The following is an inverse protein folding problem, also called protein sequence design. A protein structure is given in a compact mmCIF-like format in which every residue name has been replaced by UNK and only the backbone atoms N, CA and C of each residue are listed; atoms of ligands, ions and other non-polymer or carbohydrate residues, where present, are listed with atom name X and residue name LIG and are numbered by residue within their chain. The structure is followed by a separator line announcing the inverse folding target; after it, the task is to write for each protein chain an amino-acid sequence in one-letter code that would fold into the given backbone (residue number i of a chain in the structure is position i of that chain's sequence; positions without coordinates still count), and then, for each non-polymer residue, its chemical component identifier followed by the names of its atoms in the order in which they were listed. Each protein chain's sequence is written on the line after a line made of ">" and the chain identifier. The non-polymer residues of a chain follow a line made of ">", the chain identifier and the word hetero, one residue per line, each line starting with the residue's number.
data_IF_986391062967
#
_entry.id   IF_986391062967
#
_cell.length_a   1.000
_cell.length_b   1.000
_cell.length_c   1.000
_cell.angle_alpha   90.00
_cell.angle_beta   90.00
_cell.angle_gamma   90.00
#
_symmetry.space_group_name_H-M   'P 1'
#
loop_
_entity.id
_entity.type
_entity.pdbx_description
1 polymer ?
#
# COMPACT_ATOMS: atom_id res chain seq x y z
N UNK A 1 -72.90 11.62 21.97
CA UNK A 1 -71.81 11.54 21.22
C UNK A 1 -70.45 11.92 21.10
N UNK A 2 -70.33 11.98 22.17
CA UNK A 2 -69.04 12.36 22.39
C UNK A 2 -67.93 11.15 23.17
N UNK A 3 -68.33 9.94 23.29
CA UNK A 3 -68.01 9.17 23.83
C UNK A 3 -66.90 8.28 23.07
N UNK A 4 -67.88 8.35 21.78
CA UNK A 4 -67.04 7.21 20.53
C UNK A 4 -65.99 8.01 19.62
N UNK A 5 -65.89 9.55 19.83
CA UNK A 5 -64.62 10.02 19.53
C UNK A 5 -63.37 9.91 20.03
N UNK A 6 -63.55 9.67 21.47
CA UNK A 6 -62.52 9.85 22.53
C UNK A 6 -61.93 8.23 22.52
N UNK A 7 -62.69 7.10 21.60
CA UNK A 7 -62.05 5.91 21.93
C UNK A 7 -61.77 5.89 20.22
N UNK A 8 -62.27 6.59 19.35
CA UNK A 8 -61.09 6.56 17.94
C UNK A 8 -59.91 7.27 18.17
N UNK A 9 -59.87 8.45 19.02
CA UNK A 9 -58.74 9.18 19.32
C UNK A 9 -57.61 7.62 19.96
N UNK A 10 -57.74 7.45 21.02
CA UNK A 10 -57.08 6.72 21.38
C UNK A 10 -56.42 5.26 20.62
N UNK A 11 -57.53 4.39 20.04
CA UNK A 11 -57.30 3.74 18.72
C UNK A 11 -56.11 3.76 17.63
N UNK A 12 -56.47 5.43 17.63
CA UNK A 12 -55.48 6.16 16.36
C UNK A 12 -53.97 6.02 16.85
N UNK A 13 -54.03 6.70 18.21
CA UNK A 13 -52.91 6.76 19.33
C UNK A 13 -51.97 5.41 19.12
N UNK A 14 -52.97 4.02 20.18
CA UNK A 14 -52.46 3.11 19.83
C UNK A 14 -51.42 2.70 18.92
N UNK A 15 -52.02 2.60 17.51
CA UNK A 15 -51.64 2.12 16.50
C UNK A 15 -50.08 3.12 15.86
N UNK A 16 -50.61 4.42 16.13
CA UNK A 16 -48.98 5.29 16.07
C UNK A 16 -48.47 4.86 17.23
N UNK A 17 -48.67 4.46 18.28
CA UNK A 17 -47.40 4.57 18.88
C UNK A 17 -46.67 2.85 18.70
N UNK A 18 -47.92 1.56 17.90
CA UNK A 18 -46.90 0.48 17.97
C UNK A 18 -46.14 0.79 16.79
N UNK A 19 -46.83 1.65 16.11
CA UNK A 19 -45.86 1.71 14.55
C UNK A 19 -44.70 2.44 14.58
N UNK A 20 -44.65 3.54 15.18
CA UNK A 20 -43.27 4.05 15.99
C UNK A 20 -42.52 3.20 16.98
N UNK A 21 -43.21 2.32 17.67
CA UNK A 21 -42.17 1.68 18.41
C UNK A 21 -41.25 0.25 17.86
N UNK A 22 -42.19 -0.15 16.99
CA UNK A 22 -41.72 -0.66 15.84
C UNK A 22 -40.24 -0.49 15.02
N UNK A 23 -40.71 0.50 14.44
CA UNK A 23 -39.24 1.13 13.40
C UNK A 23 -38.53 1.45 14.21
N UNK A 24 -38.75 1.73 15.76
CA UNK A 24 -37.51 2.30 16.85
C UNK A 24 -36.79 0.52 16.47
N UNK A 25 -37.64 -0.31 17.02
CA UNK A 25 -36.96 -1.02 17.38
C UNK A 25 -36.23 -2.09 16.24
N UNK A 26 -36.44 -1.74 14.68
CA UNK A 26 -35.50 -2.36 13.78
C UNK A 26 -34.65 -1.26 13.48
N UNK A 27 -34.84 0.13 13.41
CA UNK A 27 -33.72 0.52 13.36
C UNK A 27 -32.59 0.57 14.13
N UNK A 28 -32.91 0.09 15.55
CA UNK A 28 -32.07 -0.31 16.78
C UNK A 28 -31.13 -1.80 16.57
N UNK A 29 -32.09 -3.10 16.10
CA UNK A 29 -31.09 -4.11 15.38
C UNK A 29 -30.65 -3.76 13.76
N UNK A 30 -30.95 -2.89 13.03
CA UNK A 30 -29.58 -2.82 12.08
C UNK A 30 -28.94 -1.97 12.46
N UNK A 31 -28.69 -0.72 13.28
CA UNK A 31 -27.37 -0.50 14.24
C UNK A 31 -26.74 -1.34 14.65
N UNK A 32 -26.91 -2.55 15.13
CA UNK A 32 -26.31 -3.49 15.69
C UNK A 32 -25.53 -4.15 14.37
N UNK A 33 -26.13 -4.98 13.83
CA UNK A 33 -25.88 -5.39 12.65
C UNK A 33 -25.03 -4.66 11.56
N UNK A 34 -25.09 -3.27 11.49
CA UNK A 34 -24.07 -2.48 10.92
C UNK A 34 -22.88 -2.70 11.83
N UNK A 35 -23.19 -2.62 12.95
CA UNK A 35 -21.75 -2.00 14.12
C UNK A 35 -20.74 -3.36 13.86
N UNK A 36 -21.40 -4.96 14.04
CA UNK A 36 -21.16 -5.86 13.69
C UNK A 36 -20.22 -6.66 12.83
N UNK A 37 -20.78 -6.09 11.54
CA UNK A 37 -20.12 -5.79 10.17
C UNK A 37 -19.05 -5.03 10.05
N UNK A 38 -19.25 -3.75 11.19
CA UNK A 38 -17.85 -2.87 10.66
C UNK A 38 -16.64 -3.57 11.74
N UNK A 39 -17.03 -3.95 12.73
CA UNK A 39 -16.63 -4.58 13.70
C UNK A 39 -15.52 -5.40 12.40
N UNK A 40 -16.21 -6.81 11.92
CA UNK A 40 -15.21 -7.56 10.81
C UNK A 40 -14.71 -6.73 9.79
N UNK A 41 -15.10 -5.49 9.42
CA UNK A 41 -14.54 -5.02 8.25
C UNK A 41 -13.41 -4.60 9.05
N UNK A 42 -13.37 -3.85 10.38
CA UNK A 42 -11.94 -3.45 10.68
C UNK A 42 -10.67 -4.11 11.05
N UNK A 43 -11.28 -5.42 11.29
CA UNK A 43 -10.33 -6.63 11.33
C UNK A 43 -9.91 -7.10 10.54
N UNK A 44 -10.18 -6.76 8.96
CA UNK A 44 -9.92 -7.12 7.91
C UNK A 44 -8.68 -6.28 7.12
N UNK A 45 -9.46 -4.80 7.61
CA UNK A 45 -8.87 -3.70 7.10
C UNK A 45 -7.17 -3.30 7.82
N UNK A 46 -7.34 -3.82 9.24
CA UNK A 46 -6.16 -4.11 10.04
C UNK A 46 -5.22 -5.19 9.49
N UNK A 47 -5.46 -6.15 8.97
CA UNK A 47 -4.76 -7.27 8.27
C UNK A 47 -3.96 -6.92 7.59
N UNK A 48 -5.05 -6.02 6.13
CA UNK A 48 -4.68 -5.50 5.37
C UNK A 48 -3.72 -4.39 5.46
N UNK A 49 -3.85 -3.66 6.15
CA UNK A 49 -2.83 -2.54 6.84
C UNK A 49 -0.94 -3.05 7.61
N UNK A 50 -1.52 -4.45 7.95
CA UNK A 50 -0.36 -5.10 8.69
C UNK A 50 0.48 -5.66 7.65
N UNK A 51 -0.12 -6.12 6.21
CA UNK A 51 0.31 -6.69 5.04
C UNK A 51 1.24 -5.87 4.43
N UNK A 52 0.29 -4.53 4.32
CA UNK A 52 1.24 -3.19 3.67
C UNK A 52 2.33 -3.10 4.42
N UNK A 53 2.28 -2.77 5.67
CA UNK A 53 4.06 -2.50 6.66
C UNK A 53 4.68 -3.28 6.08
N UNK A 54 4.24 -4.56 6.38
CA UNK A 54 5.63 -5.77 5.62
C UNK A 54 6.09 -5.91 4.59
N UNK A 55 5.18 -5.38 3.84
CA UNK A 55 5.73 -5.15 2.16
C UNK A 55 6.47 -4.03 1.94
N UNK A 56 6.08 -2.97 2.77
CA UNK A 56 7.10 -1.59 2.36
C UNK A 56 8.26 -1.95 3.26
N UNK A 57 8.14 -2.08 4.01
CA UNK A 57 9.62 -3.06 4.85
C UNK A 57 10.29 -3.42 4.13
N UNK A 58 9.92 -4.22 3.55
CA UNK A 58 10.68 -5.70 2.34
C UNK A 58 11.07 -4.73 1.35
N UNK A 59 10.52 -3.88 0.91
CA UNK A 59 10.76 -2.95 -0.30
C UNK A 59 11.77 -2.14 0.21
N UNK A 60 11.62 -1.04 0.79
CA UNK A 60 13.17 -0.27 1.80
C UNK A 60 13.61 -1.35 1.65
N UNK A 61 14.06 -2.19 2.45
CA UNK A 61 15.46 -3.14 2.47
C UNK A 61 15.65 -3.63 1.06
N UNK A 62 15.12 -3.81 0.23
CA UNK A 62 15.70 -4.51 -1.31
C UNK A 62 16.26 -3.07 -1.74
N UNK A 63 15.73 -2.31 -1.87
CA UNK A 63 16.21 -0.79 -2.73
C UNK A 63 17.29 -0.16 -2.04
N UNK A 64 17.29 -0.79 -0.50
CA UNK A 64 19.09 0.18 0.21
C UNK A 64 20.08 -1.13 -0.17
N UNK A 65 19.58 -2.18 -0.45
CA UNK A 65 20.48 -3.32 -0.95
C UNK A 65 20.85 -3.13 -2.36
N UNK A 66 20.02 -2.56 -3.13
CA UNK A 66 20.15 -1.98 -4.60
C UNK A 66 21.04 -1.09 -4.97
N UNK A 67 20.85 0.52 -3.72
CA UNK A 67 22.00 1.54 -3.53
C UNK A 67 22.98 1.12 -3.53
N UNK A 68 23.23 0.03 -2.41
CA UNK A 68 24.96 -0.52 -2.16
C UNK A 68 25.36 -1.27 -3.26
N UNK A 69 24.93 -1.93 -4.06
CA UNK A 69 25.02 -2.54 -4.79
C UNK A 69 25.36 -1.42 -6.41
N UNK A 70 24.69 -0.41 -6.80
CA UNK A 70 24.89 0.50 -7.57
C UNK A 70 26.42 1.54 -7.56
N UNK A 71 26.54 1.88 -5.88
CA UNK A 71 27.36 2.79 -5.27
C UNK A 71 28.97 1.55 -5.75
N UNK A 72 28.75 0.19 -5.37
CA UNK A 72 29.94 -0.73 -5.87
C UNK A 72 30.32 -0.73 -7.17
N UNK A 73 29.20 -0.66 -7.96
CA UNK A 73 29.60 -1.07 -9.60
C UNK A 73 29.84 0.77 -10.00
N UNK A 74 30.01 1.49 -9.67
CA UNK A 74 30.36 2.39 -9.70
C UNK A 74 31.89 2.73 -9.50
N UNK A 75 32.04 2.56 -8.16
CA UNK A 75 33.51 2.00 -8.13
C UNK A 75 34.04 1.36 -8.96
N UNK A 76 33.67 0.25 -9.50
CA UNK A 76 34.34 -1.03 -10.50
C UNK A 76 34.23 -0.35 -11.55
N UNK A 77 33.28 0.43 -12.00
CA UNK A 77 32.96 1.30 -13.57
C UNK A 77 34.50 2.15 -13.24
N UNK A 78 35.08 2.67 -12.25
CA UNK A 78 35.93 4.23 -12.25
C UNK A 78 37.25 3.65 -11.55
N UNK A 79 37.30 2.46 -11.94
CA UNK A 79 38.58 1.55 -11.75
C UNK A 79 39.49 2.04 -10.10
N UNK A 80 38.48 2.03 -9.20
CA UNK A 80 38.51 2.83 -8.18
C UNK A 80 38.75 1.06 -6.82
N UNK A 81 38.00 0.27 -7.44
CA UNK A 81 38.05 -0.99 -6.78
C UNK A 81 38.56 -2.43 -8.17
N UNK A 82 38.67 -3.10 -8.14
CA UNK A 82 38.65 -4.11 -8.65
C UNK A 82 37.50 -5.80 -7.99
N UNK A 83 37.08 -6.03 -8.91
CA UNK A 83 36.02 -7.42 -8.23
C UNK A 83 36.29 -8.63 -9.53
N UNK A 84 35.81 -9.58 -8.99
CA UNK A 84 35.49 -10.95 -10.00
C UNK A 84 34.54 -10.83 -10.62
N UNK A 85 34.35 -11.59 -11.85
CA UNK A 85 33.09 -11.52 -12.73
C UNK A 85 31.51 -12.09 -11.84
N UNK A 86 32.06 -13.08 -10.84
CA UNK A 86 30.94 -13.68 -10.14
C UNK A 86 30.21 -12.05 -9.34
N UNK A 87 31.21 -11.78 -8.82
CA UNK A 87 30.89 -10.81 -7.67
C UNK A 87 30.14 -9.69 -8.55
N UNK A 88 30.69 -9.66 -9.88
CA UNK A 88 30.04 -8.20 -10.56
C UNK A 88 28.23 -8.82 -11.02
N UNK A 89 27.77 -9.82 -11.33
CA UNK A 89 27.20 -10.66 -11.69
C UNK A 89 26.10 -10.79 -10.25
N UNK A 90 26.70 -10.57 -9.28
CA UNK A 90 25.85 -10.51 -7.68
C UNK A 90 24.99 -8.70 -7.67
N UNK A 91 26.18 -8.21 -7.97
CA UNK A 91 25.98 -6.62 -8.07
C UNK A 91 24.96 -6.19 -8.91
N UNK A 92 25.14 -6.68 -9.99
CA UNK A 92 23.95 -6.40 -11.04
C UNK A 92 22.78 -7.31 -10.73
N UNK A 93 22.59 -8.37 -10.12
CA UNK A 93 21.37 -9.17 -9.71
C UNK A 93 21.00 -8.24 -8.37
N UNK A 94 21.56 -7.82 -7.72
CA UNK A 94 21.32 -6.60 -6.51
C UNK A 94 21.04 -5.57 -6.76
N UNK A 95 21.44 -4.85 -8.01
CA UNK A 95 20.82 -3.33 -8.78
C UNK A 95 19.56 -3.79 -9.02
N UNK A 96 18.81 -4.99 -9.57
CA UNK A 96 17.39 -5.04 -9.98
C UNK A 96 16.77 -4.82 -9.09
N UNK A 97 16.43 -5.15 -7.84
CA UNK A 97 15.87 -4.89 -6.10
C UNK A 97 15.16 -3.70 -6.42
N UNK A 98 16.08 -2.32 -7.20
CA UNK A 98 15.76 -1.29 -7.37
C UNK A 98 14.65 -1.19 -8.30
N UNK A 99 14.15 -2.22 -8.96
CA UNK A 99 12.95 -1.93 -9.34
C UNK A 99 11.49 -2.67 -8.90
N UNK A 100 11.72 -3.12 -7.52
CA UNK A 100 10.42 -2.91 -6.12
C UNK A 100 9.67 -1.78 -6.61
N UNK A 101 8.44 -2.05 -6.66
CA UNK A 101 7.42 -1.05 -6.47
C UNK A 101 6.10 -1.44 -5.52
N UNK A 102 5.73 -0.64 -4.32
CA UNK A 102 4.64 -1.09 -3.48
C UNK A 102 3.48 -0.89 -4.01
N UNK A 103 2.70 -2.14 -3.86
CA UNK A 103 0.83 -2.18 -4.25
C UNK A 103 0.13 -2.61 -3.44
N UNK A 104 -0.80 -1.58 -2.50
CA UNK A 104 -1.08 -1.77 -1.34
C UNK A 104 -2.23 -2.79 -1.52
N UNK A 105 -2.66 -3.29 -0.53
CA UNK A 105 -3.92 -3.98 -0.21
C UNK A 105 -5.01 -3.24 0.37
N UNK A 106 -6.33 -2.74 -0.62
CA UNK A 106 -6.98 -2.03 -0.26
C UNK A 106 -8.44 -2.58 -0.50
N UNK A 107 -8.67 -4.13 -0.55
CA UNK A 107 -10.20 -4.28 -1.14
C UNK A 107 -11.44 -4.40 0.33
N UNK A 108 -10.75 -4.31 1.76
CA UNK A 108 -11.52 -4.69 3.00
C UNK A 108 -11.59 -3.38 2.62
N UNK A 109 -11.15 -2.16 2.81
CA UNK A 109 -12.01 -0.84 3.10
C UNK A 109 -12.65 -0.44 1.83
N UNK A 110 -12.65 -1.08 0.59
CA UNK A 110 -13.39 -0.54 -0.37
C UNK A 110 -14.88 -1.38 0.25
N UNK A 111 -14.75 -2.47 0.33
CA UNK A 111 -16.36 -2.91 0.82
C UNK A 111 -16.64 -2.52 1.55
N UNK A 112 -15.87 -1.90 2.95
CA UNK A 112 -16.82 -1.11 3.96
C UNK A 112 -16.97 0.30 3.89
N UNK A 113 -16.51 0.88 2.57
CA UNK A 113 -16.56 2.22 2.30
C UNK A 113 -18.14 1.87 1.23
N UNK A 114 -18.09 1.24 -0.06
CA UNK A 114 -18.99 0.78 -0.87
C UNK A 114 -20.31 0.37 -0.12
N UNK A 115 -20.35 -0.19 0.85
CA UNK A 115 -21.64 -1.03 1.77
C UNK A 115 -22.03 0.45 3.03
N UNK A 116 -21.45 1.55 3.12
CA UNK A 116 -21.65 2.58 3.90
C UNK A 116 -21.28 2.48 5.18
N UNK A 117 -20.81 1.28 5.74
CA UNK A 117 -20.46 0.75 7.45
C UNK A 117 -19.75 1.77 7.93
N UNK A 118 -18.40 2.04 7.02
CA UNK A 118 -17.24 3.05 7.41
C UNK A 118 -17.74 4.10 8.18
N UNK A 119 -19.09 4.91 7.56
CA UNK A 119 -19.65 6.00 8.01
C UNK A 119 -19.99 5.68 9.44
N UNK A 120 -20.19 4.69 9.80
CA UNK A 120 -20.32 4.46 11.37
C UNK A 120 -19.07 3.73 12.25
N UNK A 121 -18.07 4.77 11.85
CA UNK A 121 -17.06 4.99 12.54
C UNK A 121 -17.14 6.12 13.52
N UNK A 122 -17.47 6.61 14.74
CA UNK A 122 -17.69 7.90 15.49
C UNK A 122 -16.31 8.81 15.98
N UNK A 123 -15.20 8.18 15.74
CA UNK A 123 -14.29 8.01 15.59
C UNK A 123 -13.79 9.42 14.28
N UNK A 124 -13.89 10.73 14.11
CA UNK A 124 -13.07 11.35 13.60
C UNK A 124 -11.91 11.54 13.69
N UNK A 125 -10.61 11.24 14.23
CA UNK A 125 -9.65 11.47 14.01
C UNK A 125 -9.33 9.90 13.52
N UNK A 126 -9.76 8.74 13.69
CA UNK A 126 -9.85 7.93 12.75
C UNK A 126 -9.93 7.66 11.53
N UNK A 127 -11.63 8.28 11.41
CA UNK A 127 -11.98 8.74 9.44
C UNK A 127 -10.95 8.88 9.09
N UNK A 128 -10.07 10.44 9.29
CA UNK A 128 -8.96 11.30 8.97
C UNK A 128 -8.06 10.54 8.17
N UNK A 129 -7.72 9.44 9.04
CA UNK A 129 -6.45 8.83 8.61
C UNK A 129 -6.53 7.46 7.61
N UNK A 130 -7.80 6.83 8.06
CA UNK A 130 -8.19 6.15 6.87
C UNK A 130 -8.34 7.05 5.23
N UNK A 131 -9.05 7.71 5.21
CA UNK A 131 -9.14 9.11 4.16
C UNK A 131 -8.04 8.91 3.69
N UNK A 132 -6.80 9.62 4.63
CA UNK A 132 -5.05 9.86 4.30
C UNK A 132 -4.80 8.71 3.48
N UNK A 133 -4.81 7.87 4.06
CA UNK A 133 -4.19 6.57 3.70
C UNK A 133 -4.65 6.01 2.31
N UNK A 134 -5.88 5.16 2.50
CA UNK A 134 -7.03 5.10 1.10
C UNK A 134 -7.18 5.91 -0.16
N UNK A 135 -6.91 6.76 0.20
CA UNK A 135 -7.36 8.24 -1.16
C UNK A 135 -6.41 8.85 -0.89
N UNK A 136 -5.18 9.02 -0.80
CA UNK A 136 -4.74 10.44 -0.83
C UNK A 136 -3.08 9.26 -0.97
N UNK A 137 -2.15 8.92 -0.02
CA UNK A 137 -1.19 7.77 -0.56
C UNK A 137 -1.46 6.65 -1.55
N UNK A 138 -2.63 6.14 -1.16
CA UNK A 138 -2.72 5.17 -2.43
C UNK A 138 -2.61 6.10 -4.24
N UNK A 139 -3.30 6.84 -3.78
CA UNK A 139 -2.64 7.43 -5.06
C UNK A 139 -1.61 8.29 -5.40
N UNK A 140 -0.95 8.65 -4.38
CA UNK A 140 0.75 9.19 -5.04
C UNK A 140 1.16 7.71 -5.36
N UNK A 141 0.91 6.89 -4.31
CA UNK A 141 1.83 5.63 -4.78
C UNK A 141 1.62 4.90 -5.95
N UNK A 142 0.08 5.19 -6.76
CA UNK A 142 -0.07 4.94 -8.15
C UNK A 142 0.24 5.49 -8.71
N UNK A 143 0.46 7.13 -8.79
CA UNK A 143 1.09 7.91 -9.70
C UNK A 143 2.91 7.33 -9.83
N UNK A 144 3.39 7.81 -8.80
CA UNK A 144 4.46 7.54 -8.74
C UNK A 144 5.29 5.88 -9.08
N UNK A 145 4.71 4.94 -8.65
CA UNK A 145 5.04 3.76 -9.64
C UNK A 145 4.87 3.89 -11.06
N UNK A 146 4.73 4.38 -11.56
CA UNK A 146 4.40 4.35 -13.15
C UNK A 146 5.80 5.27 -13.55
N UNK A 147 6.20 6.92 -12.57
CA UNK A 147 6.98 7.46 -12.61
C UNK A 147 8.15 6.52 -12.16
N UNK A 148 8.36 5.83 -11.59
CA UNK A 148 9.46 4.96 -11.20
C UNK A 148 9.55 3.64 -12.40
N UNK A 149 8.72 2.72 -13.12
CA UNK A 149 8.86 2.14 -13.98
C UNK A 149 9.40 2.48 -15.35
N UNK A 150 9.16 3.95 -15.60
CA UNK A 150 9.46 4.68 -16.85
C UNK A 150 10.85 5.09 -16.71
N UNK A 151 11.33 5.45 -14.89
CA UNK A 151 12.77 5.51 -15.29
C UNK A 151 13.62 4.48 -14.61
N UNK A 152 13.11 3.59 -14.29
CA UNK A 152 14.27 2.42 -13.67
C UNK A 152 13.90 0.71 -14.78
N UNK A 153 12.34 0.59 -14.60
CA UNK A 153 12.19 -0.58 -15.23
C UNK A 153 12.09 -0.75 -16.79
N UNK A 154 11.46 0.32 -17.34
CA UNK A 154 11.78 0.46 -18.76
C UNK A 154 13.41 0.01 -18.95
N UNK A 155 14.27 1.65 -19.27
CA UNK A 155 15.77 1.46 -19.16
C UNK A 155 16.20 0.10 -18.56
N UNK A 156 16.01 -0.36 -17.99
CA UNK A 156 16.93 -1.60 -17.48
C UNK A 156 16.36 -3.52 -18.22
N UNK A 157 14.93 -2.82 -18.66
CA UNK A 157 14.45 -4.17 -19.50
C UNK A 157 15.01 -4.09 -21.07
N UNK A 158 15.85 -3.00 -21.20
CA UNK A 158 16.58 -2.57 -22.58
C UNK A 158 17.70 -2.69 -22.19
N UNK A 159 18.19 -2.62 -20.90
CA UNK A 159 20.21 -2.51 -21.40
C UNK A 159 20.46 -3.98 -20.32
N UNK A 160 19.97 -4.37 -19.88
CA UNK A 160 20.21 -5.91 -19.18
C UNK A 160 20.17 -6.77 -20.01
N UNK A 161 19.42 -7.18 -21.45
CA UNK A 161 20.23 -8.19 -22.53
C UNK A 161 21.40 -8.02 -23.03
N UNK A 162 21.66 -6.53 -23.07
CA UNK A 162 23.08 -6.20 -23.81
C UNK A 162 24.35 -6.34 -22.72
N UNK A 163 23.74 -6.15 -21.34
CA UNK A 163 24.54 -6.34 -20.11
C UNK A 163 24.86 -8.02 -19.76
N UNK A 164 23.66 -8.67 -20.73
CA UNK A 164 23.97 -10.39 -19.65
C UNK A 164 23.82 -11.00 -21.14
N UNK A 165 24.74 -11.40 -21.90
CA UNK A 165 24.65 -11.97 -23.16
C UNK A 165 24.19 -13.62 -22.74
N UNK A 166 23.56 -14.26 -23.36
CA UNK A 166 23.20 -15.69 -23.50
C UNK A 166 24.27 -16.73 -23.83
N UNK A 167 25.25 -17.33 -23.57
CA UNK A 167 26.61 -18.32 -23.94
C UNK A 167 25.07 -18.69 -24.91
N UNK A 168 25.78 -18.97 -26.41
CA UNK A 168 25.11 -20.11 -28.02
C UNK A 168 25.15 -21.43 -27.63
N UNK A 169 23.95 -21.97 -26.89
CA UNK A 169 23.53 -23.66 -27.02
C UNK A 169 24.07 -23.90 -25.27
N UNK A 170 23.66 -22.33 -24.32
CA UNK A 170 23.68 -22.73 -23.01
C UNK A 170 22.48 -21.73 -22.78
N UNK A 171 21.91 -22.46 -21.20
CA UNK A 171 21.24 -21.26 -20.10
C UNK A 171 22.15 -20.16 -19.45
N UNK A 172 23.63 -20.39 -19.13
CA UNK A 172 24.39 -19.45 -19.10
C UNK A 172 24.38 -18.27 -20.06
N UNK A 173 24.91 -17.13 -19.04
CA UNK A 173 24.63 -15.51 -19.04
C UNK A 173 25.72 -15.28 -18.78
N UNK A 174 26.81 -14.54 -19.71
CA UNK A 174 27.95 -13.64 -19.40
C UNK A 174 27.76 -12.41 -19.44
N UNK A 175 28.85 -11.54 -18.29
CA UNK A 175 28.65 -10.09 -18.61
C UNK A 175 29.58 -9.87 -20.21
N UNK A 176 28.66 -8.65 -20.44
CA UNK A 176 29.25 -8.08 -21.56
C UNK A 176 30.11 -6.81 -20.84
N UNK A 177 31.64 -7.10 -20.54
CA UNK A 177 32.19 -5.89 -19.75
C UNK A 177 32.57 -4.78 -20.66
N UNK A 178 32.32 -4.84 -22.25
CA UNK A 178 32.39 -3.52 -23.11
C UNK A 178 31.03 -2.69 -22.58
N UNK A 179 30.28 -3.48 -22.73
CA UNK A 179 28.91 -2.29 -22.20
C UNK A 179 28.85 -1.51 -20.63
N UNK A 180 29.35 -2.83 -19.50
CA UNK A 180 29.49 -1.83 -18.13
C UNK A 180 30.43 -0.92 -18.21
N UNK A 181 31.62 -1.19 -19.31
CA UNK A 181 32.71 0.27 -19.28
C UNK A 181 31.95 1.48 -20.23
N UNK A 182 30.65 1.70 -20.46
CA UNK A 182 30.04 2.86 -21.44
C UNK A 182 29.39 3.79 -20.66
N UNK A 183 29.43 4.98 -20.88
CA UNK A 183 29.07 5.91 -20.08
C UNK A 183 27.43 5.57 -19.96
N UNK A 184 26.75 5.40 -21.08
CA UNK A 184 25.47 5.12 -20.99
C UNK A 184 24.87 4.05 -19.57
N UNK A 185 25.85 3.13 -19.44
CA UNK A 185 25.53 2.18 -18.28
C UNK A 185 26.11 3.03 -16.90
N UNK A 186 27.04 4.30 -16.94
CA UNK A 186 27.28 4.53 -15.29
C UNK A 186 25.76 5.87 -15.47
N UNK A 187 25.90 6.16 -16.06
CA UNK A 187 24.39 7.53 -16.46
C UNK A 187 23.00 6.83 -15.95
N UNK A 188 22.99 5.74 -16.34
CA UNK A 188 22.10 4.58 -16.02
C UNK A 188 21.58 4.42 -14.40
N UNK A 189 23.37 4.22 -14.16
CA UNK A 189 23.39 3.91 -12.56
C UNK A 189 23.05 5.17 -11.71
N UNK A 190 23.77 6.17 -12.14
CA UNK A 190 23.12 7.47 -11.22
C UNK A 190 21.30 7.43 -11.50
N UNK A 191 20.96 7.32 -12.56
CA UNK A 191 19.35 7.87 -12.80
C UNK A 191 18.68 6.51 -11.51
N UNK A 192 18.90 5.28 -11.64
CA UNK A 192 18.43 4.54 -11.13
C UNK A 192 18.74 4.71 -9.50
N UNK A 193 19.49 4.99 -9.32
CA UNK A 193 20.08 5.28 -7.97
C UNK A 193 19.16 6.56 -7.35
N UNK A 194 19.21 7.72 -8.15
CA UNK A 194 18.19 9.33 -7.52
C UNK A 194 16.58 8.75 -7.03
N UNK A 195 16.46 8.01 -8.34
CA UNK A 195 14.71 7.72 -8.50
C UNK A 195 14.75 6.64 -7.56
N UNK A 196 15.79 5.93 -7.19
CA UNK A 196 15.56 4.63 -6.04
C UNK A 196 15.20 5.51 -4.28
N UNK A 197 15.99 6.42 -4.37
CA UNK A 197 16.51 7.23 -3.50
C UNK A 197 15.02 8.07 -2.90
N UNK A 198 14.57 8.92 -3.97
CA UNK A 198 13.53 9.45 -3.98
C UNK A 198 12.39 8.58 -3.11
N UNK A 199 11.95 7.20 -4.44
CA UNK A 199 10.55 6.66 -4.11
C UNK A 199 10.79 6.20 -3.00
N UNK A 200 12.06 5.82 -2.20
CA UNK A 200 12.51 5.20 -0.60
C UNK A 200 12.05 6.51 0.46
N UNK A 201 12.61 7.48 0.21
CA UNK A 201 12.54 8.10 0.86
C UNK A 201 11.29 9.35 0.87
N UNK A 202 10.55 9.44 -0.17
CA UNK A 202 9.38 10.16 -0.05
C UNK A 202 7.97 9.53 -0.44
N UNK A 203 7.98 8.59 -1.01
CA UNK A 203 6.88 7.21 -1.21
C UNK A 203 6.70 6.86 -0.30
N UNK A 204 7.50 5.94 -0.03
CA UNK A 204 7.71 4.44 0.78
C UNK A 204 7.21 4.92 2.53
N UNK A 205 8.54 5.54 2.79
CA UNK A 205 8.40 6.04 4.22
C UNK A 205 7.19 6.73 4.98
N UNK A 206 6.66 7.60 4.02
CA UNK A 206 5.84 8.63 4.07
C UNK A 206 4.00 7.43 4.11
N UNK A 207 4.49 6.66 3.54
CA UNK A 207 3.07 6.00 2.96
C UNK A 207 3.34 5.07 4.61
N UNK A 208 4.27 4.48 5.49
CA UNK A 208 4.70 3.61 6.30
C UNK A 208 4.15 4.31 7.43
N UNK A 209 4.48 5.53 7.38
CA UNK A 209 4.44 6.25 9.11
C UNK A 209 2.91 6.24 9.11
N UNK A 210 2.10 6.69 7.89
CA UNK A 210 0.82 6.74 7.72
C UNK A 210 0.27 5.32 7.91
N UNK A 211 0.58 4.43 7.49
CA UNK A 211 -0.30 2.89 8.09
C UNK A 211 0.47 2.81 9.25
N UNK A 212 1.41 2.88 10.01
CA UNK A 212 1.55 2.37 10.88
C UNK A 212 0.42 3.14 12.26
N UNK A 213 0.26 4.44 12.14
CA UNK A 213 -0.46 5.56 12.98
C UNK A 213 -1.84 4.86 12.66
N UNK A 214 -2.85 4.48 11.38
CA UNK A 214 -3.75 4.15 11.35
C UNK A 214 -3.97 2.46 12.12
N UNK A 215 -2.74 1.77 11.50
CA UNK A 215 -2.74 0.55 12.24
C UNK A 215 -3.42 0.70 13.80
N UNK A 216 -2.26 1.92 14.32
CA UNK A 216 -2.34 2.16 16.57
C UNK A 216 -3.68 2.34 15.80
N UNK A 217 -4.81 3.46 15.63
CA UNK A 217 -5.78 3.68 15.70
C UNK A 217 -6.91 3.07 15.54
N UNK A 218 -6.83 1.96 14.52
CA UNK A 218 -7.54 0.91 14.02
C UNK A 218 -8.22 -0.10 15.40
N UNK A 219 -6.62 -0.56 15.84
CA UNK A 219 -6.30 -1.48 17.34
C UNK A 219 -7.24 -1.09 18.47
N UNK A 220 -6.54 0.32 18.95
CA UNK A 220 -7.36 1.12 19.69
C UNK A 220 -8.45 1.64 19.79
N UNK A 221 -9.69 1.85 18.28
CA UNK A 221 -10.80 1.69 18.60
C UNK A 221 -11.57 0.42 18.48
N UNK A 222 -11.09 -0.46 18.00
CA UNK A 222 -11.63 -1.98 17.73
C UNK A 222 -11.87 -2.50 19.53
N UNK A 223 -10.57 -2.07 20.36
CA UNK A 223 -10.19 -2.15 21.95
C UNK A 223 -11.19 -1.44 22.87
N UNK A 224 -11.65 -0.38 22.33
CA UNK A 224 -12.49 0.44 23.08
C UNK A 224 -14.36 0.28 22.55
N UNK A 225 -14.15 0.55 21.51
CA UNK A 225 -15.82 0.83 21.17
C UNK A 225 -16.70 -0.76 20.58
N UNK A 226 -15.68 -2.42 21.48
CA UNK A 226 -16.04 -3.67 20.90
C UNK A 226 -15.65 -4.39 22.27
N UNK A 227 -15.21 -3.54 23.16
CA UNK A 227 -15.41 -4.01 24.98
C UNK A 227 -15.99 -4.99 25.59
#
# INVERSE_FOLDING_TARGET
>A
MLGNSKRHIFEIVVIFLGITLSFYAENYRQDIEIRNLLKDDLFSINADISNDINEMERIDKRIKTSIIAIDSLRLYISDKIDVDQNTLVRLIKRMLYSRNTFFPYGAAYQVAQSSGRINAISDQGLMKVLSEYYQNNYERVRINNGLHDDAITKPLAEFYPKMMVRKEFSSERELNMNVLKKKEFSDLLITIQYTAEIYTNYIIRNTLETAQDLKTRVEAYLKEAYK
#
